data_IF_287453213342
#
_entry.id   IF_287453213342
#
_cell.length_a   1.000
_cell.length_b   1.000
_cell.length_c   1.000
_cell.angle_alpha   90.00
_cell.angle_beta   90.00
_cell.angle_gamma   90.00
#
_symmetry.space_group_name_H-M   'P 1'
#
loop_
_entity.id
_entity.type
_entity.pdbx_description
1 polymer ?
#
# COMPACT_ATOMS: atom_id res chain seq x y z
N UNK A 1 31.50 -72.25 -56.78
CA UNK A 1 30.34 -72.84 -55.70
C UNK A 1 30.89 -72.42 -54.67
N UNK A 2 29.99 -71.74 -53.75
CA UNK A 2 30.40 -71.89 -52.63
C UNK A 2 31.92 -71.00 -51.71
N UNK A 3 30.62 -70.08 -50.52
CA UNK A 3 31.11 -69.76 -49.54
C UNK A 3 32.89 -68.70 -49.87
N UNK A 4 32.81 -67.58 -48.80
CA UNK A 4 33.26 -67.21 -47.51
C UNK A 4 33.32 -65.59 -47.64
N UNK A 5 33.06 -65.44 -46.13
CA UNK A 5 33.35 -64.12 -44.95
C UNK A 5 34.30 -63.57 -45.80
N UNK A 6 34.26 -62.20 -45.49
CA UNK A 6 35.51 -61.67 -45.16
C UNK A 6 35.26 -60.05 -43.99
N UNK A 7 36.02 -60.02 -43.43
CA UNK A 7 36.16 -59.07 -42.04
C UNK A 7 36.32 -57.79 -41.87
N UNK A 8 35.86 -56.82 -41.36
CA UNK A 8 36.68 -55.72 -40.34
C UNK A 8 37.27 -53.88 -41.48
N UNK A 9 37.16 -53.27 -40.67
CA UNK A 9 37.68 -51.88 -39.80
C UNK A 9 37.36 -50.84 -41.28
N UNK A 10 37.24 -49.36 -41.05
CA UNK A 10 36.91 -49.00 -39.97
C UNK A 10 37.27 -47.47 -40.02
N UNK A 11 36.68 -46.41 -39.39
CA UNK A 11 36.59 -45.00 -39.23
C UNK A 11 37.22 -44.11 -40.62
N UNK A 12 36.42 -43.07 -40.45
CA UNK A 12 36.93 -42.02 -40.20
C UNK A 12 36.63 -40.60 -40.80
N UNK A 13 35.44 -40.30 -39.99
CA UNK A 13 34.54 -38.66 -40.27
C UNK A 13 34.32 -38.25 -41.75
N UNK A 14 33.44 -37.79 -42.41
CA UNK A 14 32.55 -36.78 -41.29
C UNK A 14 33.08 -35.26 -42.37
N UNK A 15 31.49 -35.11 -42.76
CA UNK A 15 31.53 -33.99 -43.15
C UNK A 15 29.71 -33.81 -43.91
N UNK A 16 28.88 -33.00 -43.17
CA UNK A 16 28.00 -32.34 -43.37
C UNK A 16 26.88 -32.71 -44.59
N UNK A 17 25.46 -33.37 -43.86
CA UNK A 17 24.47 -32.55 -44.28
C UNK A 17 23.10 -32.82 -43.35
N UNK A 18 23.20 -31.53 -43.25
CA UNK A 18 21.85 -30.80 -43.28
C UNK A 18 20.56 -31.58 -42.31
N UNK A 19 20.86 -31.22 -41.10
CA UNK A 19 19.34 -31.39 -39.92
C UNK A 19 18.75 -29.87 -40.17
N UNK A 20 17.56 -30.35 -40.84
CA UNK A 20 16.49 -29.09 -40.58
C UNK A 20 15.37 -29.97 -39.73
N UNK A 21 15.30 -29.32 -38.27
CA UNK A 21 14.68 -30.23 -37.43
C UNK A 21 13.55 -28.90 -36.85
N UNK A 22 12.62 -28.44 -37.42
CA UNK A 22 11.40 -27.49 -36.74
C UNK A 22 11.32 -27.88 -35.33
N UNK A 23 12.59 -27.08 -34.52
CA UNK A 23 11.98 -27.13 -33.18
C UNK A 23 10.95 -25.83 -32.95
N UNK A 24 9.56 -25.85 -32.91
CA UNK A 24 8.68 -24.96 -32.52
C UNK A 24 8.74 -24.59 -30.97
N UNK A 25 9.56 -23.47 -30.54
CA UNK A 25 9.98 -22.82 -28.92
C UNK A 25 8.82 -22.33 -28.36
N UNK A 26 7.34 -22.92 -28.13
CA UNK A 26 6.45 -22.07 -27.16
C UNK A 26 7.13 -21.11 -26.11
N UNK A 27 7.31 -19.54 -26.33
CA UNK A 27 7.51 -18.79 -25.88
C UNK A 27 5.99 -18.23 -24.68
N UNK A 28 6.38 -19.42 -23.73
CA UNK A 28 5.30 -18.77 -22.69
C UNK A 28 5.78 -17.57 -22.56
N UNK A 29 5.36 -16.12 -22.62
CA UNK A 29 5.00 -15.07 -22.54
C UNK A 29 4.72 -14.94 -21.08
N UNK A 30 5.24 -15.34 -20.32
CA UNK A 30 5.50 -14.24 -18.58
C UNK A 30 4.92 -12.85 -18.81
N UNK A 31 3.58 -12.68 -18.59
CA UNK A 31 3.49 -11.39 -18.83
C UNK A 31 3.64 -11.10 -16.94
N UNK A 32 3.96 -10.11 -16.47
CA UNK A 32 3.85 -9.34 -15.51
C UNK A 32 3.09 -8.80 -15.04
N UNK A 33 2.53 -8.73 -14.16
CA UNK A 33 0.98 -7.46 -13.52
C UNK A 33 1.85 -6.56 -13.13
N UNK A 34 1.90 -5.70 -14.14
CA UNK A 34 1.89 -3.92 -13.90
C UNK A 34 0.62 -3.52 -13.62
N UNK A 35 0.57 -2.53 -12.35
CA UNK A 35 -0.33 -2.32 -11.89
C UNK A 35 -1.64 -1.59 -12.93
N UNK A 36 -2.78 -2.37 -13.10
CA UNK A 36 -3.43 -1.90 -14.43
C UNK A 36 -4.65 -0.94 -13.37
N UNK A 37 -4.99 -0.03 -13.66
CA UNK A 37 -6.29 0.75 -13.48
C UNK A 37 -7.31 -0.33 -14.23
N UNK A 38 -8.58 -0.85 -13.74
CA UNK A 38 -9.04 -2.18 -14.22
C UNK A 38 -9.36 -1.74 -15.36
N UNK A 39 -9.39 -2.06 -16.80
CA UNK A 39 -10.12 -1.68 -18.24
C UNK A 39 -11.48 -1.97 -17.54
N UNK A 40 -12.26 -0.81 -18.17
CA UNK A 40 -13.88 -1.06 -18.07
C UNK A 40 -13.74 -2.64 -18.69
N UNK A 41 -14.12 -3.66 -17.82
CA UNK A 41 -14.21 -4.72 -17.96
C UNK A 41 -13.53 -5.92 -17.02
N UNK A 42 -12.13 -5.58 -16.80
CA UNK A 42 -11.34 -6.15 -15.90
C UNK A 42 -11.88 -6.72 -14.35
N UNK A 43 -11.14 -7.49 -13.77
CA UNK A 43 -11.91 -8.07 -12.43
C UNK A 43 -11.91 -6.53 -11.17
N UNK A 44 -12.75 -6.84 -10.73
CA UNK A 44 -13.04 -5.74 -9.71
C UNK A 44 -12.22 -6.07 -8.66
N UNK A 45 -10.86 -4.82 -7.93
CA UNK A 45 -10.48 -5.27 -6.93
C UNK A 45 -11.03 -4.25 -6.07
N UNK A 46 -11.85 -4.15 -4.82
CA UNK A 46 -12.52 -3.31 -4.26
C UNK A 46 -11.61 -2.70 -3.10
N UNK A 47 -10.74 -3.31 -2.79
CA UNK A 47 -9.66 -2.55 -1.76
C UNK A 47 -8.87 -1.68 -2.35
N UNK A 48 -8.20 -1.98 -3.76
CA UNK A 48 -8.05 -0.81 -4.61
C UNK A 48 -8.58 0.55 -5.10
N UNK A 49 -10.04 0.23 -4.68
CA UNK A 49 -11.11 1.45 -5.30
C UNK A 49 -11.01 2.11 -3.76
N UNK A 50 -11.28 1.49 -3.11
CA UNK A 50 -11.27 2.42 -1.47
C UNK A 50 -9.72 2.88 -1.56
N UNK A 51 -8.93 2.47 -1.38
CA UNK A 51 -7.61 3.19 -1.60
C UNK A 51 -7.64 4.35 -2.46
N UNK A 52 -7.96 4.31 -3.62
CA UNK A 52 -7.39 5.19 -4.41
C UNK A 52 -8.59 6.14 -4.03
N UNK A 53 -9.71 6.25 -4.05
CA UNK A 53 -10.65 6.66 -3.82
C UNK A 53 -11.62 7.78 -3.12
N UNK A 54 -11.10 6.31 -1.74
CA UNK A 54 -12.04 6.89 -0.62
C UNK A 54 -11.11 7.17 0.70
N UNK A 55 -10.40 6.36 0.63
CA UNK A 55 -9.35 6.22 2.12
C UNK A 55 -8.68 7.69 2.28
N UNK A 56 -8.61 9.05 0.87
CA UNK A 56 -7.89 10.14 1.10
C UNK A 56 -8.95 10.95 2.47
N UNK A 57 -10.05 10.67 2.21
CA UNK A 57 -11.16 11.14 3.29
C UNK A 57 -10.99 10.28 4.31
N UNK A 58 -11.74 9.20 4.04
CA UNK A 58 -12.29 8.10 5.07
C UNK A 58 -11.18 7.54 5.91
N UNK A 59 -9.55 7.91 5.73
CA UNK A 59 -8.86 7.33 6.22
C UNK A 59 -8.80 5.32 5.74
N UNK A 60 -7.15 4.97 6.02
CA UNK A 60 -6.87 3.59 5.26
C UNK A 60 -7.67 2.69 6.25
N UNK A 61 -8.02 2.66 7.55
CA UNK A 61 -8.80 2.24 8.74
C UNK A 61 -9.91 2.51 8.68
N UNK A 62 -10.94 3.12 7.38
CA UNK A 62 -12.58 3.63 7.44
C UNK A 62 -12.82 3.99 8.95
N UNK A 63 -12.20 4.88 9.62
CA UNK A 63 -12.48 5.70 10.87
C UNK A 63 -12.31 7.01 10.84
N UNK A 64 -12.65 7.65 9.28
CA UNK A 64 -12.60 8.96 9.02
C UNK A 64 -11.31 9.83 9.31
N UNK A 65 -10.19 9.01 10.42
CA UNK A 65 -9.12 9.98 10.60
C UNK A 65 -7.98 9.92 9.35
N UNK A 66 -8.31 10.38 8.36
CA UNK A 66 -7.27 11.19 7.66
C UNK A 66 -6.94 12.50 7.39
N UNK A 67 -6.00 12.90 6.55
CA UNK A 67 -5.27 14.27 6.70
C UNK A 67 -6.79 15.16 6.42
N UNK A 68 -7.72 14.96 5.68
CA UNK A 68 -8.56 15.71 5.45
C UNK A 68 -9.53 16.06 6.25
N UNK A 69 -9.86 15.41 7.70
CA UNK A 69 -10.79 15.19 8.69
C UNK A 69 -10.79 16.67 9.14
N UNK A 70 -9.52 17.46 9.54
CA UNK A 70 -9.82 19.31 10.23
C UNK A 70 -10.07 19.89 8.99
N UNK A 71 -10.26 19.73 8.02
CA UNK A 71 -10.78 20.68 6.91
C UNK A 71 -12.08 20.19 6.23
N UNK A 72 -12.58 19.34 6.72
CA UNK A 72 -13.99 19.18 6.20
C UNK A 72 -15.12 19.20 7.01
N UNK A 73 -16.07 20.14 6.79
CA UNK A 73 -17.49 20.39 7.41
C UNK A 73 -18.67 19.87 6.78
N UNK A 74 -19.53 18.95 7.57
CA UNK A 74 -18.85 17.95 8.92
C UNK A 74 -18.06 16.87 8.37
N UNK A 75 -17.25 16.24 9.03
CA UNK A 75 -15.94 15.57 9.29
C UNK A 75 -16.01 13.95 8.41
N UNK A 76 -15.41 13.53 7.56
CA UNK A 76 -15.73 12.38 7.25
C UNK A 76 -16.68 11.38 7.49
N UNK A 77 -17.45 10.59 7.62
CA UNK A 77 -17.74 9.79 8.39
C UNK A 77 -17.13 8.42 8.48
N UNK A 78 -16.60 8.06 10.04
CA UNK A 78 -16.08 6.71 10.61
C UNK A 78 -17.18 5.59 10.75
N UNK A 79 -16.72 4.52 9.60
CA UNK A 79 -17.55 3.73 9.23
C UNK A 79 -17.54 2.73 10.22
N UNK A 80 -16.58 2.69 11.12
CA UNK A 80 -16.13 2.06 12.53
C UNK A 80 -16.85 2.17 13.68
N UNK A 81 -17.81 3.20 13.33
CA UNK A 81 -18.90 3.62 14.41
C UNK A 81 -20.54 3.61 14.03
N UNK A 82 -20.70 3.23 12.68
CA UNK A 82 -21.85 3.55 11.76
C UNK A 82 -23.05 2.52 11.51
N UNK A 83 -23.52 2.60 12.98
CA UNK A 83 -24.80 1.82 13.20
C UNK A 83 -25.62 2.00 12.39
N UNK A 84 -25.95 2.79 11.77
CA UNK A 84 -27.38 3.12 10.76
C UNK A 84 -26.63 3.30 9.42
N UNK A 85 -25.77 2.23 9.06
CA UNK A 85 -25.60 2.84 7.70
C UNK A 85 -26.02 1.60 6.57
N UNK A 86 -27.44 1.37 6.36
CA UNK A 86 -27.52 0.36 5.36
C UNK A 86 -26.82 -0.12 3.78
N UNK A 87 -26.69 -1.31 3.23
CA UNK A 87 -26.16 -1.26 2.11
C UNK A 87 -26.90 -0.22 0.94
N UNK A 88 -27.88 -0.30 0.77
CA UNK A 88 -28.52 0.49 -0.04
C UNK A 88 -28.43 1.77 0.29
N UNK A 89 -28.65 2.60 1.14
CA UNK A 89 -27.89 3.90 1.74
C UNK A 89 -26.95 3.80 1.51
N UNK A 90 -25.96 3.11 1.83
CA UNK A 90 -24.10 3.37 1.04
C UNK A 90 -24.44 3.32 -0.46
N UNK A 91 -24.77 2.69 -1.10
CA UNK A 91 -24.82 2.59 -2.27
C UNK A 91 -25.20 4.08 -3.25
N UNK A 92 -26.60 4.31 -2.48
CA UNK A 92 -27.05 5.43 -2.82
C UNK A 92 -26.18 6.87 -2.63
N UNK A 93 -25.49 6.77 -1.56
CA UNK A 93 -24.62 8.10 -1.18
C UNK A 93 -23.33 7.98 -2.18
N UNK A 94 -22.74 6.80 -2.08
CA UNK A 94 -21.49 6.55 -3.22
C UNK A 94 -22.23 7.09 -4.83
N UNK A 95 -23.06 6.85 -5.42
CA UNK A 95 -23.64 6.91 -5.89
C UNK A 95 -23.62 8.77 -6.57
N UNK A 96 -24.39 8.81 -5.65
CA UNK A 96 -25.21 10.48 -6.13
C UNK A 96 -24.09 11.40 -5.26
N UNK A 97 -23.61 11.07 -4.24
CA UNK A 97 -23.05 11.93 -3.19
C UNK A 97 -23.96 11.99 -1.86
N UNK A 98 -23.28 12.96 -1.17
CA UNK A 98 -24.25 13.23 0.31
C UNK A 98 -24.47 15.23 0.08
N UNK A 99 -25.51 15.22 0.00
CA UNK A 99 -25.95 16.55 -0.17
C UNK A 99 -25.03 17.70 1.10
N UNK A 100 -24.84 18.55 0.99
CA UNK A 100 -24.34 19.82 2.21
C UNK A 100 -22.68 18.94 2.95
N UNK A 101 -22.12 17.94 2.02
CA UNK A 101 -21.09 17.49 2.51
C UNK A 101 -20.49 17.55 1.04
N UNK A 102 -18.45 17.30 1.65
CA UNK A 102 -17.76 16.98 0.66
C UNK A 102 -17.95 15.73 0.11
N UNK A 103 -18.74 14.97 0.19
CA UNK A 103 -18.90 13.47 -0.36
C UNK A 103 -19.33 13.73 -1.84
N UNK A 104 -18.79 14.10 -2.58
CA UNK A 104 -19.17 13.85 -4.29
C UNK A 104 -19.92 12.75 -4.70
N UNK A 105 -20.73 12.52 -5.78
CA UNK A 105 -20.95 11.60 -6.12
C UNK A 105 -19.67 11.11 -7.39
N UNK A 106 -19.82 9.29 -7.60
CA UNK A 106 -18.82 8.78 -8.11
C UNK A 106 -19.47 7.91 -9.45
N UNK A 107 -20.79 8.61 -9.68
CA UNK A 107 -21.15 7.64 -10.56
C UNK A 107 -21.00 7.54 -12.29
N UNK A 108 -19.74 9.12 -12.59
CA UNK A 108 -19.33 9.67 -13.44
C UNK A 108 -17.93 8.74 -13.57
N UNK A 109 -17.60 7.92 -12.74
CA UNK A 109 -15.73 7.99 -12.72
C UNK A 109 -15.97 5.88 -12.24
N UNK A 110 -17.22 5.73 -11.55
CA UNK A 110 -17.21 4.46 -11.08
C UNK A 110 -18.21 3.58 -11.23
N UNK A 111 -18.33 2.80 -12.05
CA UNK A 111 -19.62 1.76 -12.53
C UNK A 111 -20.57 1.30 -11.50
N UNK A 112 -21.41 0.52 -11.77
CA UNK A 112 -22.76 0.53 -10.44
C UNK A 112 -22.39 -0.91 -9.67
N UNK A 113 -21.17 -1.58 -10.75
CA UNK A 113 -20.35 -3.00 -10.09
C UNK A 113 -19.51 -2.37 -9.00
N UNK A 114 -19.04 -1.40 -9.52
CA UNK A 114 -17.91 -1.20 -8.75
C UNK A 114 -17.88 -0.36 -7.62
N UNK A 115 -19.07 0.48 -7.64
CA UNK A 115 -19.81 1.11 -6.23
C UNK A 115 -20.33 -0.06 -5.50
N UNK A 116 -21.09 -0.89 -6.10
CA UNK A 116 -21.91 -1.81 -5.10
C UNK A 116 -20.29 -2.51 -4.48
N UNK A 117 -18.95 -3.32 -5.00
CA UNK A 117 -18.55 -3.64 -4.77
C UNK A 117 -17.65 -2.96 -3.73
N UNK A 118 -16.87 -2.00 -3.48
CA UNK A 118 -16.40 -0.92 -2.83
C UNK A 118 -17.22 -0.72 -1.30
N UNK A 119 -18.89 -0.51 -1.85
CA UNK A 119 -19.93 -0.44 -0.46
C UNK A 119 -19.54 -1.76 0.36
N UNK A 120 -19.47 -3.17 -0.52
CA UNK A 120 -19.12 -4.11 0.58
C UNK A 120 -18.36 -4.49 1.04
N UNK A 121 -17.23 -4.19 0.49
CA UNK A 121 -15.93 -4.19 0.65
C UNK A 121 -15.61 -3.23 2.47
N UNK A 122 -16.33 -1.88 2.35
CA UNK A 122 -16.69 -1.20 3.38
C UNK A 122 -17.23 -2.10 4.51
N UNK A 123 -18.02 -2.70 4.21
CA UNK A 123 -19.13 -3.14 5.15
C UNK A 123 -18.68 -4.36 6.21
N UNK A 124 -17.82 -5.31 4.70
CA UNK A 124 -17.08 -6.10 5.48
C UNK A 124 -15.92 -6.33 5.87
N UNK A 125 -14.78 -4.93 5.71
CA UNK A 125 -14.35 -4.34 6.20
C UNK A 125 -14.02 -4.17 7.52
N UNK A 126 -14.76 -2.78 7.73
CA UNK A 126 -14.60 -1.34 8.47
C UNK A 126 -15.78 -1.55 9.61
N UNK A 127 -17.11 -2.24 9.26
CA UNK A 127 -18.31 -1.64 9.80
C UNK A 127 -18.92 -3.12 10.45
N UNK A 128 -18.17 -4.23 10.77
CA UNK A 128 -18.29 -5.58 10.88
C UNK A 128 -18.51 -5.85 12.25
N UNK A 129 -17.82 -4.68 13.03
CA UNK A 129 -18.07 -4.73 14.64
C UNK A 129 -19.45 -4.31 15.14
N UNK A 130 -19.74 -3.16 14.45
CA UNK A 130 -21.07 -2.37 14.43
C UNK A 130 -22.19 -3.29 13.68
N UNK A 131 -22.03 -4.04 12.93
CA UNK A 131 -23.10 -5.10 12.42
C UNK A 131 -22.92 -6.71 12.98
N UNK A 132 -22.56 -6.98 13.46
CA UNK A 132 -22.44 -8.53 14.53
C UNK A 132 -22.62 -8.29 16.11
N UNK A 133 -23.50 -8.67 16.47
CA UNK A 133 -23.81 -8.18 17.86
C UNK A 133 -23.28 -9.08 18.53
N UNK A 134 -22.66 -10.56 18.20
CA UNK A 134 -21.34 -11.29 18.92
C UNK A 134 -20.06 -10.18 18.78
N UNK A 135 -19.44 -9.22 17.56
CA UNK A 135 -18.71 -9.03 18.09
C UNK A 135 -19.14 -7.32 18.62
N UNK A 136 -19.74 -6.81 18.86
CA UNK A 136 -20.88 -5.59 19.99
C UNK A 136 -20.65 -6.12 21.40
N UNK A 137 -21.15 -7.57 21.44
CA UNK A 137 -20.71 -8.10 22.68
C UNK A 137 -19.27 -8.32 23.44
N UNK A 138 -18.49 -8.98 22.20
CA UNK A 138 -17.30 -8.89 22.54
C UNK A 138 -16.76 -7.41 22.81
N UNK A 139 -16.62 -6.09 22.41
CA UNK A 139 -16.44 -5.24 22.69
C UNK A 139 -16.73 -4.64 24.16
N UNK A 140 -18.22 -4.79 24.40
CA UNK A 140 -18.17 -4.20 25.47
C UNK A 140 -17.36 -5.05 26.78
N UNK A 141 -17.46 -6.60 26.52
CA UNK A 141 -16.19 -7.37 27.58
C UNK A 141 -14.68 -7.10 27.55
N UNK A 142 -14.53 -6.53 26.47
CA UNK A 142 -13.55 -5.72 26.11
C UNK A 142 -12.95 -4.69 26.84
N UNK A 143 -14.00 -3.51 26.95
CA UNK A 143 -13.91 -2.00 26.90
C UNK A 143 -14.04 -2.41 29.07
N UNK A 144 -14.93 -3.49 29.81
CA UNK A 144 -14.95 -3.39 31.17
C UNK A 144 -13.51 -4.17 31.51
N UNK A 145 -13.20 -5.52 31.00
CA UNK A 145 -12.33 -6.16 31.34
C UNK A 145 -11.02 -6.15 30.89
N UNK A 146 -10.72 -5.73 29.45
CA UNK A 146 -9.09 -5.83 28.75
C UNK A 146 -8.60 -4.33 28.62
N UNK A 147 -9.17 -3.46 28.55
CA UNK A 147 -8.83 -1.76 27.81
C UNK A 147 -8.08 -1.45 28.89
N UNK A 148 -8.34 -1.86 29.81
CA UNK A 148 -7.02 -1.19 31.08
C UNK A 148 -5.57 -1.55 31.16
N UNK A 149 -5.25 -2.99 30.25
CA UNK A 149 -3.65 -3.51 30.53
C UNK A 149 -3.88 -3.26 28.58
N UNK A 150 -4.91 -3.67 27.98
CA UNK A 150 -4.44 -3.59 26.75
C UNK A 150 -4.58 -2.23 26.09
N UNK A 151 -4.84 -1.11 25.83
CA UNK A 151 -5.69 0.19 25.92
C UNK A 151 -6.33 -0.21 24.46
N UNK A 152 -7.18 1.21 24.44
CA UNK A 152 -8.43 1.36 23.35
C UNK A 152 -8.10 0.61 21.88
N UNK A 153 -6.55 0.77 21.38
CA UNK A 153 -6.26 0.51 20.12
C UNK A 153 -5.88 -1.03 20.28
N UNK A 154 -5.62 -1.80 21.50
CA UNK A 154 -4.66 -2.85 21.84
C UNK A 154 -3.32 -2.96 21.70
N UNK A 155 -2.63 -1.78 21.84
CA UNK A 155 -1.64 -1.09 21.50
C UNK A 155 -0.70 -1.38 22.58
N UNK A 156 -1.11 -2.10 24.23
CA UNK A 156 -1.10 -2.23 25.30
C UNK A 156 -0.39 -1.33 25.74
N UNK A 157 -0.64 -1.61 27.50
CA UNK A 157 -0.04 -0.38 28.27
C UNK A 157 1.60 -0.65 28.79
N UNK A 158 1.70 0.53 29.50
CA UNK A 158 3.67 -0.35 30.03
C UNK A 158 2.92 -1.16 31.10
N UNK A 159 3.78 -2.17 31.54
CA UNK A 159 3.27 -3.17 32.57
C UNK A 159 4.74 -2.30 34.24
N UNK A 160 4.09 -2.76 35.13
CA UNK A 160 5.15 -2.67 36.52
C UNK A 160 7.04 -3.46 35.92
N UNK A 161 7.42 -3.27 36.14
CA UNK A 161 9.21 -3.73 36.26
C UNK A 161 9.10 -4.97 36.58
N UNK A 162 9.49 -5.95 35.85
CA UNK A 162 9.72 -7.45 35.97
C UNK A 162 8.78 -8.60 35.55
N UNK A 163 7.66 -7.71 34.89
CA UNK A 163 6.05 -8.81 34.14
C UNK A 163 6.09 -8.40 32.70
N UNK A 164 6.16 -9.45 31.47
CA UNK A 164 6.31 -9.66 30.57
C UNK A 164 4.76 -8.02 30.21
N UNK A 165 4.90 -7.21 29.45
CA UNK A 165 4.15 -6.85 29.05
C UNK A 165 3.18 -6.92 27.91
N UNK A 166 1.92 -6.16 28.24
CA UNK A 166 0.35 -6.67 27.71
C UNK A 166 1.05 -6.68 25.98
N UNK A 167 0.56 -7.72 25.06
CA UNK A 167 0.31 -7.84 23.77
C UNK A 167 -0.02 -6.67 23.29
N UNK A 168 0.70 -6.47 22.36
CA UNK A 168 0.42 -5.18 21.61
C UNK A 168 -0.14 -5.77 19.80
N UNK A 169 -1.63 -5.79 19.92
CA UNK A 169 -2.54 -6.67 18.43
C UNK A 169 -2.20 -5.94 17.60
N UNK A 170 -1.81 -4.77 17.42
CA UNK A 170 -1.56 -4.28 16.10
C UNK A 170 -0.52 -4.56 15.72
N UNK A 171 0.74 -4.94 15.89
CA UNK A 171 1.55 -5.30 14.72
C UNK A 171 1.19 -6.71 14.09
N UNK A 172 2.05 -6.44 12.81
CA UNK A 172 1.75 -7.71 11.89
C UNK A 172 2.46 -9.14 12.55
N UNK A 173 3.58 -8.96 13.72
CA UNK A 173 3.80 -10.63 14.47
C UNK A 173 2.34 -10.85 15.61
N UNK A 174 1.83 -10.24 16.00
CA UNK A 174 0.48 -10.21 16.73
C UNK A 174 -0.17 -10.82 16.23
N UNK A 175 -0.61 -10.15 14.72
CA UNK A 175 -1.47 -10.74 13.74
C UNK A 175 -1.18 -12.34 13.37
N UNK A 176 0.25 -12.76 13.02
CA UNK A 176 0.30 -13.95 12.36
C UNK A 176 0.55 -15.12 13.41
N UNK A 177 0.85 -14.66 14.69
CA UNK A 177 0.94 -15.75 15.78
C UNK A 177 -0.32 -15.84 16.57
N UNK A 178 -0.67 -15.08 16.55
CA UNK A 178 -2.08 -15.64 17.66
C UNK A 178 -3.56 -15.67 16.97
N UNK A 179 -3.31 -16.86 16.97
CA UNK A 179 -4.47 -17.76 16.75
C UNK A 179 -5.93 -17.02 17.27
N UNK A 180 -6.96 -17.81 16.84
CA UNK A 180 -8.16 -17.62 17.74
C UNK A 180 -8.28 -18.68 19.19
N UNK A 181 -7.66 -19.57 18.59
CA UNK A 181 -7.96 -21.05 19.73
C UNK A 181 -6.43 -20.69 20.50
N UNK A 182 -5.77 -19.87 20.42
CA UNK A 182 -4.40 -19.24 21.34
C UNK A 182 -4.54 -18.12 21.88
N UNK A 183 -5.18 -17.71 21.42
CA UNK A 183 -6.12 -16.26 22.36
C UNK A 183 -7.30 -16.79 22.98
N UNK A 184 -8.31 -17.74 22.78
CA UNK A 184 -9.15 -17.98 23.77
C UNK A 184 -8.21 -18.37 25.26
N UNK A 185 -7.47 -19.84 24.59
CA UNK A 185 -6.61 -20.01 25.38
C UNK A 185 -5.92 -19.25 26.55
N UNK A 186 -5.30 -17.97 25.96
CA UNK A 186 -4.78 -17.71 26.71
C UNK A 186 -5.82 -16.83 27.68
N UNK A 187 -6.83 -16.28 27.28
CA UNK A 187 -7.90 -15.86 28.28
C UNK A 187 -8.40 -16.58 29.64
N UNK A 188 -8.58 -17.71 28.45
CA UNK A 188 -9.04 -18.70 29.93
C UNK A 188 -8.33 -19.08 31.05
N UNK A 189 -7.25 -19.37 30.46
CA UNK A 189 -6.03 -19.87 31.71
C UNK A 189 -5.15 -18.44 32.18
N UNK A 190 -5.40 -17.85 31.57
CA UNK A 190 -4.15 -16.41 32.08
C UNK A 190 -2.87 -16.95 30.96
N UNK A 191 -1.70 -15.97 31.25
CA UNK A 191 -0.20 -16.55 31.14
C UNK A 191 0.79 -16.46 32.43
N UNK A 192 1.61 -17.55 32.58
CA UNK A 192 2.69 -17.08 33.86
C UNK A 192 3.91 -16.45 33.17
N UNK A 193 3.66 -15.91 33.90
CA UNK A 193 4.91 -14.45 34.49
C UNK A 193 4.30 -13.22 33.46
N UNK A 194 3.06 -12.77 33.59
CA UNK A 194 2.53 -11.77 33.57
C UNK A 194 1.58 -11.56 33.94
N UNK A 195 0.64 -10.17 34.08
CA UNK A 195 -0.37 -9.88 35.30
C UNK A 195 -1.52 -10.53 34.35
N UNK A 196 -1.45 -11.07 32.64
CA UNK A 196 -3.21 -11.94 32.66
C UNK A 196 -3.43 -13.24 33.44
N UNK A 197 -4.44 -12.91 34.64
CA UNK A 197 -5.31 -13.82 35.14
C UNK A 197 -5.92 -14.80 34.33
N UNK A 198 -5.96 -15.44 34.83
CA UNK A 198 -7.50 -16.47 34.54
C UNK A 198 -8.85 -15.94 34.09
N UNK A 199 -9.85 -16.08 33.23
CA UNK A 199 -10.86 -15.46 33.07
C UNK A 199 -11.70 -16.84 33.10
N UNK A 200 -11.07 -17.64 33.02
CA UNK A 200 -12.55 -18.71 33.13
C UNK A 200 -13.61 -19.04 34.49
N UNK A 201 -13.05 -18.53 35.29
CA UNK A 201 -14.18 -18.17 36.33
C UNK A 201 -15.05 -17.16 36.55
N UNK A 202 -14.38 -16.33 35.51
CA UNK A 202 -15.22 -15.05 35.66
C UNK A 202 -16.01 -14.47 34.77
N UNK A 203 -15.78 -15.07 33.22
CA UNK A 203 -16.40 -15.23 32.03
C UNK A 203 -17.66 -16.14 31.87
N UNK A 204 -17.97 -15.93 31.10
CA UNK A 204 -18.85 -17.60 30.62
C UNK A 204 -18.09 -17.73 29.16
N UNK A 205 -17.78 -18.80 28.73
CA UNK A 205 -17.44 -19.49 27.46
C UNK A 205 -17.43 -18.21 26.40
N UNK A 206 -18.63 -17.81 26.53
CA UNK A 206 -19.08 -17.33 25.35
C UNK A 206 -18.97 -15.64 24.76
N UNK A 207 -18.42 -15.24 26.12
CA UNK A 207 -17.96 -13.88 26.36
C UNK A 207 -16.08 -13.83 26.20
N UNK A 208 -15.74 -14.76 26.08
CA UNK A 208 -14.49 -15.40 26.22
C UNK A 208 -14.06 -15.22 24.66
N UNK A 209 -14.84 -16.35 23.51
CA UNK A 209 -14.99 -16.09 22.30
C UNK A 209 -15.20 -14.93 22.13
N UNK A 210 -16.34 -14.30 21.97
CA UNK A 210 -16.99 -13.09 21.79
C UNK A 210 -15.69 -11.70 21.51
N UNK A 211 -14.87 -11.49 22.87
CA UNK A 211 -13.86 -10.56 23.28
C UNK A 211 -12.71 -10.98 22.26
N UNK A 212 -12.37 -11.90 21.98
CA UNK A 212 -11.20 -12.56 20.76
C UNK A 212 -11.57 -12.53 19.70
N UNK A 213 -13.26 -12.69 18.98
CA UNK A 213 -13.61 -12.71 17.62
C UNK A 213 -13.31 -10.96 17.87
N UNK A 214 -13.75 -9.96 18.52
CA UNK A 214 -13.76 -8.46 18.73
C UNK A 214 -12.22 -8.39 18.33
N UNK A 215 -11.12 -8.77 19.50
CA UNK A 215 -9.70 -8.42 19.08
C UNK A 215 -9.56 -8.66 17.96
N UNK A 216 -9.55 -9.93 16.94
CA UNK A 216 -9.21 -10.22 15.96
C UNK A 216 -9.44 -9.36 14.60
N UNK A 217 -10.67 -8.79 15.21
CA UNK A 217 -11.77 -8.19 13.82
C UNK A 217 -11.62 -6.75 14.18
N UNK A 218 -11.76 -6.73 15.55
CA UNK A 218 -11.73 -5.04 15.05
C UNK A 218 -10.31 -4.12 16.04
N UNK A 219 -9.35 -4.66 16.28
CA UNK A 219 -8.42 -4.71 17.07
C UNK A 219 -6.98 -4.76 15.93
N UNK A 220 -7.25 -6.31 15.48
CA UNK A 220 -6.03 -6.99 14.69
C UNK A 220 -6.41 -6.63 13.60
N UNK A 221 -6.82 -5.84 12.79
CA UNK A 221 -7.39 -5.37 11.64
C UNK A 221 -5.43 -5.32 10.86
N UNK A 222 -5.23 -6.00 9.46
CA UNK A 222 -4.43 -5.46 8.78
C UNK A 222 -4.14 -4.50 8.48
N UNK A 223 -3.01 -3.51 9.19
CA UNK A 223 -2.46 -1.87 8.42
C UNK A 223 -2.90 -2.35 6.54
N UNK A 224 -3.25 -1.39 5.90
CA UNK A 224 -3.88 -1.38 4.24
C UNK A 224 -2.35 -1.74 4.30
N UNK A 225 -1.11 -2.05 4.36
CA UNK A 225 0.36 -2.56 3.74
C UNK A 225 -0.31 -3.62 2.86
N UNK A 226 0.41 -3.69 1.87
CA UNK A 226 0.39 -4.35 0.39
C UNK A 226 -0.86 -3.95 -0.70
N UNK A 227 -1.58 -2.83 -0.12
CA UNK A 227 -2.50 -2.19 -1.53
C UNK A 227 -1.12 -1.59 -1.98
N UNK A 228 -0.41 -2.22 -2.92
CA UNK A 228 0.15 -1.49 -3.96
C UNK A 228 0.85 0.52 -3.40
N UNK A 229 1.03 1.20 -2.85
CA UNK A 229 0.61 2.62 -2.42
C UNK A 229 0.49 2.97 -1.02
N UNK A 230 0.56 2.36 -0.32
CA UNK A 230 0.17 2.54 1.42
C UNK A 230 1.81 2.61 2.65
N UNK A 231 2.89 2.11 1.71
CA UNK A 231 4.39 1.60 2.01
C UNK A 231 5.40 3.03 1.81
N UNK A 232 4.81 3.98 1.16
CA UNK A 232 5.37 5.18 1.17
C UNK A 232 5.35 5.96 1.96
N UNK A 233 4.98 6.14 3.31
CA UNK A 233 4.59 7.13 4.19
C UNK A 233 4.35 6.21 5.43
N UNK A 234 4.66 4.65 5.87
CA UNK A 234 4.70 4.35 7.57
C UNK A 234 5.80 3.58 7.32
N UNK A 235 6.86 4.12 8.50
CA UNK A 235 8.66 3.56 8.44
C UNK A 235 9.46 4.00 7.07
N UNK A 236 10.21 5.04 8.32
CA UNK A 236 11.71 4.83 7.89
C UNK A 236 12.24 3.85 8.37
N UNK A 237 12.17 2.69 7.43
CA UNK A 237 13.54 1.56 7.47
C UNK A 237 14.61 1.95 7.31
N UNK A 238 15.66 1.76 7.83
CA UNK A 238 16.65 2.90 8.13
C UNK A 238 17.78 1.33 7.48
N UNK A 239 17.39 0.85 6.75
CA UNK A 239 18.20 -1.08 6.67
C UNK A 239 18.55 -0.89 4.97
N UNK A 240 18.12 -0.59 4.19
CA UNK A 240 17.50 -0.61 2.63
C UNK A 240 18.29 0.44 1.67
N UNK A 241 18.78 1.94 2.24
CA UNK A 241 19.47 2.76 1.70
C UNK A 241 20.42 2.99 0.14
N UNK A 242 21.42 1.60 0.37
CA UNK A 242 22.50 1.51 -0.14
C UNK A 242 22.02 0.70 -1.17
N UNK A 243 21.15 -0.41 -1.13
CA UNK A 243 20.75 -1.21 -2.59
C UNK A 243 19.49 -0.12 -3.39
N UNK A 244 18.80 0.40 -3.39
CA UNK A 244 17.77 1.23 -3.65
C UNK A 244 18.20 2.53 -4.61
N UNK A 245 19.55 2.99 -4.60
CA UNK A 245 19.77 4.57 -4.73
C UNK A 245 20.40 3.75 -6.30
N UNK A 246 20.89 2.76 -6.66
CA UNK A 246 21.51 2.12 -7.74
C UNK A 246 20.35 1.52 -8.71
N UNK A 247 19.09 1.62 -8.67
CA UNK A 247 17.66 1.07 -9.62
C UNK A 247 17.87 2.08 -10.39
N UNK A 248 17.53 1.74 -11.55
CA UNK A 248 17.27 2.11 -13.08
C UNK A 248 15.77 2.72 -13.00
N UNK A 249 15.31 3.18 -13.81
CA UNK A 249 13.47 3.10 -14.06
C UNK A 249 13.11 2.45 -14.68
N UNK A 250 11.63 1.56 -13.81
CA UNK A 250 11.14 0.52 -14.06
C UNK A 250 11.06 -0.11 -15.24
N UNK A 251 10.58 0.88 -16.51
CA UNK A 251 10.64 0.12 -17.78
C UNK A 251 12.10 0.37 -18.58
N UNK A 252 12.98 0.27 -17.96
CA UNK A 252 14.18 0.02 -18.85
C UNK A 252 14.56 1.32 -19.45
N UNK A 253 13.80 2.96 -19.41
CA UNK A 253 14.16 3.96 -19.45
C UNK A 253 15.05 4.50 -19.07
N UNK A 254 15.67 5.92 -19.99
CA UNK A 254 17.04 6.14 -19.26
C UNK A 254 16.86 7.42 -19.73
N UNK A 255 16.39 8.21 -18.89
CA UNK A 255 16.09 9.71 -18.68
C UNK A 255 17.55 10.96 -19.17
N UNK A 256 16.97 11.72 -19.79
CA UNK A 256 18.12 12.99 -20.08
C UNK A 256 18.12 13.81 -19.27
N UNK A 257 19.05 14.07 -18.37
CA UNK A 257 18.77 15.49 -17.14
C UNK A 257 18.77 16.41 -17.92
N UNK A 258 19.28 16.91 -19.25
CA UNK A 258 19.43 18.03 -19.63
C UNK A 258 17.72 18.32 -20.14
N UNK A 259 17.13 17.57 -20.55
CA UNK A 259 16.08 17.84 -21.43
C UNK A 259 15.17 17.75 -19.95
N UNK A 260 15.11 16.97 -19.51
CA UNK A 260 14.47 16.96 -17.52
C UNK A 260 14.27 18.59 -16.94
N UNK A 261 16.26 19.02 -17.27
CA UNK A 261 15.94 20.34 -16.79
C UNK A 261 15.28 21.36 -17.03
N UNK A 262 15.30 21.84 -18.56
CA UNK A 262 14.55 22.20 -19.28
C UNK A 262 13.00 22.36 -18.79
N UNK A 263 12.27 20.96 -18.83
CA UNK A 263 10.79 20.81 -18.19
C UNK A 263 10.66 21.27 -16.71
N UNK A 264 11.89 20.89 -16.00
CA UNK A 264 11.69 21.16 -14.47
C UNK A 264 11.44 22.69 -14.39
N UNK A 265 12.30 23.56 -15.05
CA UNK A 265 12.52 24.81 -15.17
C UNK A 265 11.02 25.54 -15.51
N UNK A 266 10.53 25.10 -16.28
CA UNK A 266 9.29 25.68 -16.86
C UNK A 266 8.38 25.41 -16.43
N UNK A 267 8.17 24.01 -15.73
CA UNK A 267 6.73 23.49 -15.07
C UNK A 267 6.83 23.27 -13.85
N UNK A 268 7.87 22.88 -13.03
CA UNK A 268 8.18 22.23 -11.85
C UNK A 268 9.14 23.05 -10.89
N UNK A 269 9.69 23.96 -11.27
CA UNK A 269 10.60 24.86 -9.72
C UNK A 269 9.26 25.70 -9.75
N UNK A 270 7.95 26.69 -10.35
CA UNK A 270 7.18 27.43 -10.21
C UNK A 270 6.87 26.91 -8.43
N UNK A 271 6.45 25.57 -8.44
CA UNK A 271 5.81 24.64 -6.63
C UNK A 271 7.19 24.63 -5.96
N UNK A 272 8.54 23.80 -6.83
CA UNK A 272 9.02 23.32 -5.73
C UNK A 272 10.60 23.61 -5.40
N UNK A 273 10.38 25.14 -6.43
CA UNK A 273 11.67 25.84 -6.31
C UNK A 273 12.78 25.57 -7.18
N UNK A 274 13.60 26.75 -7.95
CA UNK A 274 14.62 26.44 -8.68
C UNK A 274 15.44 25.75 -8.03
N UNK A 275 16.28 25.64 -6.86
CA UNK A 275 17.10 24.97 -5.97
C UNK A 275 16.33 23.68 -5.58
N UNK A 276 15.28 23.30 -5.76
CA UNK A 276 14.54 22.14 -4.87
C UNK A 276 14.15 21.88 -3.78
N UNK A 277 14.27 23.24 -3.21
CA UNK A 277 14.19 23.17 -1.72
C UNK A 277 12.34 23.32 -1.56
N UNK A 278 11.64 23.34 -2.21
CA UNK A 278 9.68 23.35 -2.05
C UNK A 278 9.60 24.77 -1.52
N UNK A 279 10.35 25.96 -2.06
CA UNK A 279 10.37 26.94 -1.94
C UNK A 279 10.11 28.07 -2.95
N UNK A 280 9.36 27.43 -4.59
CA UNK A 280 8.98 28.04 -5.71
C UNK A 280 7.68 29.22 -5.44
N UNK A 281 8.28 29.96 -6.08
CA UNK A 281 7.20 31.60 -6.03
C UNK A 281 5.52 30.68 -5.77
N UNK A 282 5.10 29.83 -6.19
CA UNK A 282 3.71 29.34 -5.64
C UNK A 282 3.63 28.75 -4.33
N UNK A 283 4.51 28.65 -3.86
CA UNK A 283 4.87 27.52 -2.74
C UNK A 283 4.46 27.92 -1.07
N UNK A 284 4.37 29.56 -1.34
CA UNK A 284 3.31 30.24 0.26
C UNK A 284 1.98 29.79 0.22
N UNK A 285 1.30 29.34 -0.41
CA UNK A 285 -0.27 29.51 -0.21
C UNK A 285 -0.33 27.78 -0.45
N UNK A 286 0.54 26.98 -0.79
CA UNK A 286 0.24 25.35 -1.09
C UNK A 286 0.71 24.66 0.29
N UNK A 287 -0.63 23.69 1.01
CA UNK A 287 -0.27 23.09 1.77
C UNK A 287 -1.58 21.49 1.07
N UNK A 288 -0.42 20.72 1.91
CA UNK A 288 1.56 20.56 2.19
C UNK A 288 2.18 21.14 1.36
N UNK A 289 2.75 21.63 1.91
CA UNK A 289 4.31 22.78 1.03
C UNK A 289 4.72 21.82 0.12
N UNK A 290 5.10 21.99 -1.26
CA UNK A 290 5.74 21.30 -2.39
C UNK A 290 7.14 20.54 -1.48
N UNK A 291 7.38 19.38 -2.33
CA UNK A 291 8.76 18.60 -1.33
C UNK A 291 9.90 19.17 -1.35
N UNK A 292 10.49 19.16 -0.26
CA UNK A 292 12.14 20.15 -0.16
C UNK A 292 12.92 18.75 -0.51
N UNK A 293 13.48 18.82 -1.76
CA UNK A 293 14.59 17.79 -2.20
C UNK A 293 16.06 17.81 -1.56
N UNK A 294 15.82 18.75 -1.01
CA UNK A 294 17.59 19.10 0.17
C UNK A 294 17.57 18.56 1.38
N UNK A 295 16.05 18.08 1.88
CA UNK A 295 16.18 17.63 3.50
C UNK A 295 16.86 15.78 3.41
N UNK A 296 18.19 16.00 4.31
CA UNK A 296 18.50 14.97 4.19
C UNK A 296 18.16 13.80 4.89
N UNK A 297 16.66 13.88 5.76
CA UNK A 297 16.11 12.88 5.95
C UNK A 297 15.13 11.87 5.49
N UNK A 298 15.31 12.81 4.01
CA UNK A 298 13.99 12.20 2.81
C UNK A 298 15.37 11.61 1.30
N UNK A 299 16.43 12.25 1.38
CA UNK A 299 16.93 11.91 0.21
C UNK A 299 17.21 10.65 -0.07
N UNK A 300 17.53 9.64 0.80
CA UNK A 300 18.08 8.65 1.05
C UNK A 300 16.81 7.47 0.52
N UNK A 301 15.31 7.79 0.64
CA UNK A 301 14.26 7.34 0.19
C UNK A 301 13.81 7.91 -1.01
N UNK A 302 14.63 8.49 -1.90
CA UNK A 302 13.80 9.15 -3.37
C UNK A 302 14.89 7.93 -4.68
N UNK A 303 14.89 7.26 -4.54
CA UNK A 303 15.57 6.68 -5.50
C UNK A 303 15.18 7.02 -6.84
N UNK A 304 15.53 6.77 -8.38
CA UNK A 304 14.92 6.96 -9.83
C UNK A 304 13.66 6.59 -9.93
N UNK A 305 13.39 5.34 -9.20
CA UNK A 305 12.04 4.90 -9.68
C UNK A 305 10.56 5.80 -8.63
N UNK A 306 11.00 5.96 -7.40
CA UNK A 306 10.34 6.68 -6.50
C UNK A 306 10.15 7.91 -6.95
N UNK A 307 10.73 8.80 -7.49
CA UNK A 307 10.90 9.93 -8.20
C UNK A 307 9.90 10.03 -9.46
N UNK A 308 10.31 9.38 -10.38
CA UNK A 308 9.50 8.91 -11.35
C UNK A 308 8.14 8.42 -10.99
N UNK A 309 7.39 7.21 -10.28
CA UNK A 309 6.48 7.27 -9.54
C UNK A 309 5.60 8.61 -9.12
N UNK A 310 6.38 9.25 -8.23
CA UNK A 310 5.81 10.54 -7.92
C UNK A 310 5.20 11.59 -8.97
N UNK A 311 6.34 11.68 -10.17
CA UNK A 311 5.85 12.78 -11.32
C UNK A 311 4.94 12.12 -11.78
N UNK A 312 4.62 10.94 -12.18
CA UNK A 312 3.56 10.14 -12.91
C UNK A 312 2.09 10.06 -12.78
N UNK A 313 2.12 9.94 -11.18
CA UNK A 313 1.05 9.53 -10.28
C UNK A 313 0.72 10.91 -10.05
N UNK A 314 1.37 11.60 -9.44
CA UNK A 314 1.05 12.97 -8.57
C UNK A 314 1.45 12.38 -7.05
N UNK A 315 0.44 13.65 -6.41
CA UNK A 315 0.45 13.16 -5.01
C UNK A 315 -0.32 14.03 -4.52
N UNK A 316 -1.88 12.32 -4.49
CA UNK A 316 -2.76 12.90 -3.88
C UNK A 316 -2.91 13.74 -2.66
N UNK A 317 -3.99 14.47 -2.25
CA UNK A 317 -3.98 15.53 -1.18
C UNK A 317 -2.86 16.01 -1.05
N UNK A 318 -2.43 16.63 -2.25
CA UNK A 318 -1.96 17.77 -2.46
C UNK A 318 -1.51 18.67 -3.55
N UNK A 319 -1.11 19.50 -4.27
CA UNK A 319 -1.04 20.13 -5.37
C UNK A 319 -0.27 19.69 -6.29
N UNK A 320 0.18 18.28 -6.48
CA UNK A 320 0.98 18.05 -7.31
C UNK A 320 0.09 17.19 -8.21
N UNK A 321 0.14 17.14 -9.28
CA UNK A 321 -1.07 16.37 -10.27
C UNK A 321 -0.57 15.18 -10.93
N UNK A 322 -1.14 14.34 -11.45
CA UNK A 322 -0.53 13.01 -12.26
C UNK A 322 0.10 13.37 -13.64
N UNK A 323 1.10 13.50 -13.26
CA UNK A 323 1.60 13.92 -14.86
C UNK A 323 1.70 13.34 -16.17
N UNK A 324 1.78 11.81 -15.56
CA UNK A 324 1.47 10.98 -16.52
C UNK A 324 0.12 11.14 -17.61
N UNK A 325 -0.94 12.09 -17.33
CA UNK A 325 -2.07 12.93 -18.51
C UNK A 325 -1.56 13.69 -19.42
N UNK A 326 -0.29 14.31 -19.13
CA UNK A 326 0.12 15.31 -19.91
C UNK A 326 1.50 15.19 -20.72
N UNK A 327 2.12 14.24 -19.72
CA UNK A 327 3.92 13.83 -20.41
C UNK A 327 4.06 12.90 -20.90
N UNK A 328 5.01 12.02 -21.55
CA UNK A 328 5.18 11.00 -21.99
C UNK A 328 6.06 10.46 -20.65
N UNK A 329 6.11 8.80 -20.43
CA UNK A 329 6.93 8.20 -19.98
C UNK A 329 7.99 8.68 -19.87
N UNK A 330 8.88 8.84 -21.25
CA UNK A 330 10.34 9.55 -21.24
C UNK A 330 10.40 10.88 -21.26
N UNK A 331 9.79 11.76 -20.86
CA UNK A 331 9.54 13.31 -20.57
C UNK A 331 9.62 13.44 -18.86
N UNK A 332 8.90 11.88 -18.29
CA UNK A 332 9.02 11.75 -17.11
C UNK A 332 10.24 11.52 -16.10
N UNK A 333 10.96 10.64 -17.56
CA UNK A 333 12.18 9.80 -16.89
C UNK A 333 12.98 11.00 -17.28
N UNK A 334 13.18 11.95 -18.03
CA UNK A 334 13.73 12.98 -18.06
C UNK A 334 13.84 13.80 -17.27
N UNK A 335 12.98 14.28 -16.36
CA UNK A 335 12.35 15.18 -15.39
C UNK A 335 13.15 14.82 -14.22
N UNK A 336 12.80 13.42 -13.81
CA UNK A 336 13.19 12.63 -12.70
C UNK A 336 14.55 12.25 -12.51
N UNK A 337 15.11 12.38 -13.45
CA UNK A 337 17.09 12.07 -14.02
C UNK A 337 17.33 13.35 -13.21
N UNK A 338 17.05 14.18 -13.75
CA UNK A 338 17.20 15.83 -13.88
C UNK A 338 16.96 15.90 -12.09
N UNK A 339 15.65 15.52 -11.39
CA UNK A 339 15.61 15.85 -9.35
C UNK A 339 16.75 15.26 -9.04
N UNK A 340 16.51 13.84 -9.43
CA UNK A 340 17.75 12.80 -8.75
C UNK A 340 19.58 13.53 -8.93
N UNK A 341 19.82 13.39 -10.34
CA UNK A 341 20.95 13.77 -10.23
C UNK A 341 21.21 15.42 -9.88
N UNK A 342 20.39 16.22 -9.81
CA UNK A 342 20.45 17.71 -9.57
C UNK A 342 20.63 18.14 -7.83
N UNK A 343 19.44 17.57 -7.59
CA UNK A 343 19.23 17.17 -6.17
C UNK A 343 19.47 16.59 -5.08
N UNK A 344 19.41 15.44 -5.53
CA UNK A 344 19.52 13.96 -4.69
C UNK A 344 21.03 13.44 -4.75
N UNK A 345 21.16 13.38 -5.45
CA UNK A 345 22.64 12.82 -5.66
C UNK A 345 23.31 13.49 -6.82
N UNK A 346 23.86 15.19 -6.06
CA UNK A 346 24.83 16.05 -6.72
C UNK A 346 26.06 15.38 -6.60
N UNK A 347 26.78 15.38 -8.03
CA UNK A 347 28.47 15.24 -7.89
C UNK A 347 28.73 13.82 -8.38
N UNK A 348 27.52 12.83 -8.65
CA UNK A 348 28.07 11.19 -9.16
C UNK A 348 27.79 11.29 -10.68
N UNK A 349 28.58 11.43 -11.22
CA UNK A 349 28.90 11.44 -12.93
C UNK A 349 28.51 9.79 -13.37
N UNK A 350 27.29 9.98 -13.70
CA UNK A 350 26.62 8.47 -14.12
C UNK A 350 27.69 7.74 -15.12
N UNK A 351 28.31 6.64 -14.14
CA UNK A 351 29.18 5.83 -15.11
C UNK A 351 28.29 4.84 -16.16
N UNK A 352 28.55 5.57 -18.02
CA UNK A 352 28.48 4.69 -18.55
C UNK A 352 28.31 6.18 -19.51
N UNK A 353 29.21 6.65 -20.22
CA UNK A 353 29.79 7.21 -21.77
C UNK A 353 31.29 7.09 -21.98
N UNK A 354 31.52 6.14 -22.39
CA UNK A 354 33.16 6.42 -23.24
C UNK A 354 32.22 7.44 -24.37
N UNK A 355 33.68 8.35 -24.68
CA UNK A 355 34.13 9.16 -25.89
C UNK A 355 33.96 8.53 -27.21
#
# INVERSE_FOLDING_TARGET
>A
MQWMTFTSRGSVWGSLMTRCVLVFVLMASSATWAGQRPLKGGPIKPEILYHNYCSVCHGDKGDGNSRAKGSLVPPPRDFTKAGELGRQTMITIVTHGKPSTAMTGWQTQLTQKEIEAVVDYIRSTFMRVVLDPRLQQGQAVYIHNCMVCHGDKGQGAMSSVGLVPPRNFATPQARAELTRERMIYSVTNGRPNTAMAPFAKRLPTKDIEAVVDYIRTGLMMPEAGDISGTSAHSRGRSGEAENGMAQTFVNGLKGDPAKGGKLYMTTCATCHGAKGDGKGPRAYFINPKPRNFLDLAFRANFNRPAVFLAVAEGRLGTEMPAWSKVLTEQEIADVSEFVFQRFIRPGTKAAGGKR
#
